data_IF_496162002355
#
_entry.id   IF_496162002355
#
_cell.length_a   1.000
_cell.length_b   1.000
_cell.length_c   1.000
_cell.angle_alpha   90.00
_cell.angle_beta   90.00
_cell.angle_gamma   90.00
#
_symmetry.space_group_name_H-M   'P 1'
#
loop_
_entity.id
_entity.type
_entity.pdbx_description
1 polymer ?
#
# COMPACT_ATOMS: atom_id res chain seq x y z
N UNK A 1 8.45 18.45 3.50
CA UNK A 1 10.11 17.67 3.84
C UNK A 1 10.77 19.26 4.47
N UNK A 2 10.12 20.77 4.31
CA UNK A 2 10.92 21.97 4.26
C UNK A 2 11.07 22.50 5.60
N UNK A 3 10.43 22.03 6.91
CA UNK A 3 10.47 21.79 7.83
C UNK A 3 12.04 21.72 8.72
N UNK A 4 12.55 20.07 8.11
CA UNK A 4 13.81 19.73 8.28
C UNK A 4 14.83 20.35 7.42
N UNK A 5 14.72 20.61 6.38
CA UNK A 5 16.03 21.13 5.99
C UNK A 5 16.16 22.41 6.08
N UNK A 6 15.04 23.52 6.52
CA UNK A 6 15.50 24.67 7.90
C UNK A 6 15.84 24.41 8.82
N UNK A 7 15.71 23.20 9.21
CA UNK A 7 16.29 22.20 10.79
C UNK A 7 17.41 22.63 10.86
N UNK A 8 17.90 21.41 9.70
CA UNK A 8 19.18 21.42 9.64
C UNK A 8 20.28 22.73 9.37
N UNK A 9 19.86 23.21 8.29
CA UNK A 9 20.34 24.63 8.29
C UNK A 9 20.61 25.88 9.43
N UNK A 10 20.26 25.26 10.77
CA UNK A 10 20.70 25.88 11.99
C UNK A 10 19.27 26.82 12.00
N UNK A 11 18.28 27.24 11.39
CA UNK A 11 17.34 28.69 11.42
C UNK A 11 16.61 28.47 13.16
N UNK A 12 16.56 27.14 13.82
CA UNK A 12 15.83 27.02 14.97
C UNK A 12 16.93 26.96 16.24
N UNK A 13 17.87 27.38 16.26
CA UNK A 13 18.99 26.64 17.03
C UNK A 13 19.53 25.69 17.43
N UNK A 14 19.33 25.62 18.53
CA UNK A 14 19.60 24.09 19.24
C UNK A 14 18.52 23.88 20.02
N UNK A 15 17.04 24.31 19.46
CA UNK A 15 15.79 23.67 20.18
C UNK A 15 15.53 22.57 19.38
N UNK A 16 15.53 21.62 20.84
CA UNK A 16 14.90 20.32 20.61
C UNK A 16 13.72 20.09 19.52
N UNK A 17 13.24 18.78 19.00
CA UNK A 17 12.00 18.71 18.07
C UNK A 17 11.46 17.66 17.98
N UNK A 18 9.96 17.34 17.81
CA UNK A 18 9.37 16.13 17.91
C UNK A 18 8.78 16.05 16.42
N UNK A 19 8.77 14.69 15.85
CA UNK A 19 8.02 14.78 14.38
C UNK A 19 6.96 13.35 14.22
N UNK A 20 6.33 13.40 14.14
CA UNK A 20 5.85 11.82 13.65
C UNK A 20 5.01 12.21 12.74
N UNK A 21 5.12 11.04 11.83
CA UNK A 21 4.44 11.18 10.09
C UNK A 21 4.17 10.21 10.11
N UNK A 22 2.93 9.96 9.36
CA UNK A 22 1.83 9.12 9.25
C UNK A 22 1.50 9.02 7.89
N UNK A 23 1.94 7.89 7.29
CA UNK A 23 1.44 7.41 5.92
C UNK A 23 0.58 6.84 5.69
N UNK A 24 -0.96 6.69 5.05
CA UNK A 24 -2.13 6.01 5.66
C UNK A 24 -2.06 5.03 4.41
N UNK A 25 -1.80 4.96 3.13
CA UNK A 25 -1.04 4.22 2.22
C UNK A 25 -0.16 3.36 2.96
N UNK A 26 -0.54 2.47 2.20
CA UNK A 26 -0.88 1.81 1.33
C UNK A 26 -2.07 1.11 1.30
N UNK A 27 -3.22 1.42 2.55
CA UNK A 27 -4.36 0.91 2.85
C UNK A 27 -5.08 1.52 1.84
N UNK A 28 -6.02 0.64 1.78
CA UNK A 28 -7.54 0.72 0.31
C UNK A 28 -7.93 2.01 0.83
N UNK A 29 -8.60 2.94 -0.57
CA UNK A 29 -8.29 2.31 -1.72
C UNK A 29 -6.85 2.56 -2.39
N UNK A 30 -6.24 1.95 -2.84
CA UNK A 30 -5.17 2.33 -3.73
C UNK A 30 -5.06 2.52 -4.97
N UNK A 31 -4.36 3.77 -4.58
CA UNK A 31 -4.61 4.96 -6.13
C UNK A 31 -3.06 5.96 -5.79
N UNK A 32 -1.88 5.20 -6.00
CA UNK A 32 -0.75 6.05 -6.33
C UNK A 32 -0.73 6.78 -7.18
N UNK A 33 -0.49 8.39 -7.18
CA UNK A 33 -0.51 9.58 -8.28
C UNK A 33 1.02 9.28 -9.72
N UNK A 34 0.39 9.95 -10.50
CA UNK A 34 1.63 10.39 -11.38
C UNK A 34 2.51 9.03 -11.76
N UNK A 35 3.56 9.45 -11.63
CA UNK A 35 4.60 8.32 -11.83
C UNK A 35 4.75 7.18 -11.61
N UNK A 36 4.40 6.98 -9.80
CA UNK A 36 3.98 5.65 -9.41
C UNK A 36 2.97 5.00 -9.62
N UNK A 37 1.77 5.64 -10.68
CA UNK A 37 0.49 4.74 -10.97
C UNK A 37 1.51 3.78 -12.29
N UNK A 38 1.92 4.39 -13.01
CA UNK A 38 2.41 3.47 -13.86
C UNK A 38 3.97 2.76 -13.74
N UNK A 39 4.30 2.96 -12.50
CA UNK A 39 5.65 2.55 -12.33
C UNK A 39 6.06 0.98 -12.19
N UNK A 40 4.69 0.35 -12.18
CA UNK A 40 4.87 -0.93 -12.34
C UNK A 40 3.24 -1.13 -13.25
N UNK A 41 3.65 -2.40 -14.33
CA UNK A 41 2.69 -2.79 -15.64
C UNK A 41 2.22 -4.25 -14.68
N UNK A 42 0.84 -4.29 -15.16
CA UNK A 42 0.02 -5.29 -14.05
C UNK A 42 0.34 -6.44 -15.12
N UNK A 43 0.80 -6.78 -16.21
CA UNK A 43 1.44 -7.96 -16.70
C UNK A 43 2.40 -8.63 -16.05
N UNK A 44 3.27 -7.91 -15.63
CA UNK A 44 4.52 -8.13 -14.78
C UNK A 44 4.27 -8.29 -13.24
N UNK A 45 3.10 -8.67 -12.75
CA UNK A 45 3.20 -8.83 -11.43
C UNK A 45 2.76 -10.45 -10.91
N UNK A 46 3.30 -11.29 -10.36
CA UNK A 46 3.19 -12.45 -9.92
C UNK A 46 1.61 -12.90 -8.79
N UNK A 47 1.06 -13.20 -9.31
CA UNK A 47 -0.16 -13.89 -8.96
C UNK A 47 0.40 -14.43 -7.73
N UNK A 48 -0.50 -14.40 -6.01
CA UNK A 48 -0.26 -14.72 -5.34
C UNK A 48 -0.32 -16.34 -5.39
N UNK A 49 0.57 -17.68 -4.67
CA UNK A 49 0.64 -18.68 -5.12
C UNK A 49 -1.21 -20.06 -5.00
N UNK A 50 -1.70 -19.07 -4.13
CA UNK A 50 -3.15 -19.46 -4.13
C UNK A 50 -4.61 -18.90 -4.60
N UNK A 51 -3.56 -18.44 -5.44
CA UNK A 51 -4.74 -17.25 -6.51
C UNK A 51 -5.43 -18.37 -7.12
N UNK A 52 -5.52 -19.23 -7.86
CA UNK A 52 -6.16 -20.87 -8.16
C UNK A 52 -6.67 -21.36 -7.42
N UNK A 53 -6.45 -21.56 -5.89
CA UNK A 53 -7.18 -22.25 -5.19
C UNK A 53 -8.64 -21.93 -4.38
N UNK A 54 -9.24 -21.22 -5.02
CA UNK A 54 -10.28 -20.21 -4.28
C UNK A 54 -11.45 -21.76 -3.89
N UNK A 55 -11.30 -22.79 -4.30
CA UNK A 55 -11.93 -24.00 -3.40
C UNK A 55 -11.93 -24.31 -2.10
N UNK A 56 -10.34 -23.91 -1.92
CA UNK A 56 -9.77 -23.93 -0.14
C UNK A 56 -10.57 -23.06 0.66
N UNK A 57 -10.49 -22.16 0.03
CA UNK A 57 -11.36 -20.85 0.69
C UNK A 57 -12.89 -21.31 1.82
N UNK A 58 -13.40 -21.85 0.43
CA UNK A 58 -15.09 -22.80 1.15
C UNK A 58 -14.71 -23.64 1.77
N UNK A 59 -13.57 -24.07 2.05
CA UNK A 59 -13.38 -25.52 3.04
C UNK A 59 -12.97 -24.61 4.29
N UNK A 60 -12.52 -23.37 4.66
CA UNK A 60 -11.85 -23.11 6.18
C UNK A 60 -13.04 -22.63 7.26
N UNK A 61 -12.90 -23.18 7.82
CA UNK A 61 -13.32 -23.60 9.16
C UNK A 61 -13.97 -22.43 9.94
N UNK A 62 -13.32 -20.71 9.61
CA UNK A 62 -13.89 -19.41 9.66
C UNK A 62 -14.68 -19.26 8.56
N UNK A 63 -13.79 -19.14 7.36
CA UNK A 63 -14.32 -18.79 6.38
C UNK A 63 -15.52 -18.73 5.24
N UNK A 64 -15.89 -20.03 5.47
CA UNK A 64 -16.87 -20.63 4.97
C UNK A 64 -18.29 -20.46 5.07
N UNK A 65 -18.75 -19.96 6.30
CA UNK A 65 -19.14 -19.11 6.73
C UNK A 65 -19.86 -17.55 5.76
N UNK A 66 -18.85 -17.15 6.00
CA UNK A 66 -18.86 -15.41 5.74
C UNK A 66 -18.90 -15.19 4.17
N UNK A 67 -18.36 -16.60 3.38
CA UNK A 67 -18.37 -16.79 1.84
C UNK A 67 -19.75 -17.10 1.32
N UNK A 68 -20.35 -18.37 2.25
CA UNK A 68 -21.27 -18.49 2.11
C UNK A 68 -22.81 -17.95 2.36
N UNK A 69 -22.57 -16.28 2.63
CA UNK A 69 -23.36 -15.42 3.55
C UNK A 69 -23.21 -14.24 2.01
N UNK A 70 -24.31 -13.89 1.39
CA UNK A 70 -24.06 -12.92 0.58
C UNK A 70 -23.38 -11.64 0.64
N UNK A 71 -24.73 -10.58 1.88
CA UNK A 71 -24.16 -9.38 2.37
C UNK A 71 -22.38 -9.82 2.90
N UNK A 72 -22.05 -10.49 3.39
CA UNK A 72 -20.64 -10.99 3.96
C UNK A 72 -19.51 -10.79 2.86
N UNK A 73 -20.07 -11.59 1.80
CA UNK A 73 -19.10 -12.20 0.68
C UNK A 73 -19.00 -10.47 -0.04
N UNK A 74 -19.72 -9.91 -0.45
CA UNK A 74 -19.72 -8.96 -0.84
C UNK A 74 -19.11 -7.31 -0.41
N UNK A 75 -19.39 -7.53 0.85
CA UNK A 75 -18.88 -6.58 1.74
C UNK A 75 -17.35 -6.52 2.48
N UNK A 76 -16.92 -7.63 2.84
CA UNK A 76 -15.80 -8.15 2.81
C UNK A 76 -15.00 -9.26 2.54
N UNK A 77 -15.19 -10.53 1.74
CA UNK A 77 -14.55 -11.21 1.17
C UNK A 77 -15.08 -11.67 -0.57
N UNK A 78 -14.46 -10.56 -1.07
CA UNK A 78 -14.63 -10.66 -2.46
C UNK A 78 -13.63 -11.63 -3.47
N UNK A 79 -14.25 -12.31 -4.47
CA UNK A 79 -13.78 -13.23 -5.55
C UNK A 79 -12.92 -11.90 -6.67
N UNK A 80 -11.69 -12.18 -7.17
CA UNK A 80 -11.85 -11.16 -8.01
C UNK A 80 -11.20 -11.85 -9.62
N UNK A 81 -11.15 -11.15 -10.47
CA UNK A 81 -10.11 -11.63 -11.85
C UNK A 81 -8.67 -11.12 -11.78
N UNK A 82 -7.65 -12.38 -12.25
CA UNK A 82 -6.50 -12.21 -12.60
C UNK A 82 -6.06 -10.31 -13.07
N UNK A 83 -7.05 -9.91 -13.84
CA UNK A 83 -6.35 -8.63 -14.21
C UNK A 83 -6.44 -7.66 -12.98
N UNK A 84 -7.85 -7.88 -12.17
CA UNK A 84 -7.80 -6.72 -11.27
C UNK A 84 -6.63 -7.05 -9.97
N UNK A 85 -6.65 -8.27 -9.77
CA UNK A 85 -5.60 -8.57 -9.02
C UNK A 85 -4.12 -7.98 -9.21
N UNK A 86 -3.95 -8.38 -10.12
CA UNK A 86 -2.63 -7.71 -10.91
C UNK A 86 -2.24 -6.46 -11.28
N UNK A 87 -3.89 -5.61 -11.40
CA UNK A 87 -3.60 -4.22 -11.46
C UNK A 87 -3.53 -3.98 -9.71
N UNK A 88 -4.07 -4.50 -8.90
CA UNK A 88 -3.90 -3.85 -7.70
C UNK A 88 -2.98 -4.59 -6.79
N UNK A 89 -2.10 -5.29 -7.10
CA UNK A 89 -0.73 -5.31 -6.81
C UNK A 89 0.06 -4.56 -7.12
N UNK A 90 -0.31 -4.10 -8.81
CA UNK A 90 1.05 -3.44 -8.88
C UNK A 90 0.49 -1.37 -8.40
N UNK A 91 -0.53 -1.31 -8.64
CA UNK A 91 -0.74 0.25 -7.74
C UNK A 91 -0.54 -0.07 -6.60
N UNK A 92 -0.40 -1.00 -5.85
CA UNK A 92 0.32 -1.41 -4.28
C UNK A 92 1.51 -1.15 -4.12
N UNK A 93 2.62 -1.67 -5.05
CA UNK A 93 4.17 -1.63 -5.29
C UNK A 93 4.21 -0.24 -5.81
N UNK A 94 3.17 0.66 -6.28
CA UNK A 94 3.49 2.20 -6.78
C UNK A 94 3.39 2.79 -5.52
N UNK A 95 2.33 2.47 -4.80
CA UNK A 95 2.09 3.23 -3.30
C UNK A 95 3.46 2.52 -2.57
N UNK A 96 3.66 1.90 -2.09
CA UNK A 96 4.79 1.14 -1.63
C UNK A 96 5.95 2.58 -2.22
N UNK A 97 6.33 2.55 -3.18
CA UNK A 97 7.62 3.13 -3.74
C UNK A 97 7.32 4.44 -3.43
N UNK A 98 6.05 4.89 -3.22
CA UNK A 98 5.66 6.25 -3.51
C UNK A 98 6.44 6.64 -1.71
N UNK A 99 6.03 6.05 -1.11
CA UNK A 99 6.25 5.94 0.81
C UNK A 99 7.62 5.65 0.80
N UNK A 100 8.37 4.77 0.03
CA UNK A 100 10.01 4.81 0.11
C UNK A 100 10.73 6.32 -0.42
N UNK A 101 10.02 6.41 -1.28
CA UNK A 101 10.48 7.79 -1.83
C UNK A 101 10.69 9.05 -0.80
N UNK A 102 9.52 9.03 -0.30
CA UNK A 102 9.13 9.97 1.00
C UNK A 102 10.05 9.33 2.26
N UNK A 103 10.31 8.55 2.69
CA UNK A 103 11.05 8.10 3.77
C UNK A 103 12.50 8.41 3.26
N UNK A 104 12.59 8.17 2.02
CA UNK A 104 14.27 8.82 1.63
C UNK A 104 14.52 10.45 1.75
N UNK A 105 12.92 10.82 0.95
CA UNK A 105 13.34 12.33 1.49
C UNK A 105 13.55 12.69 3.22
N UNK A 106 12.44 12.55 3.83
CA UNK A 106 12.94 12.79 5.18
C UNK A 106 14.36 12.59 5.74
N UNK A 107 15.14 11.11 5.47
CA UNK A 107 16.42 10.92 6.14
C UNK A 107 16.88 11.86 4.97
N UNK A 108 17.11 11.85 3.76
CA UNK A 108 17.97 13.20 3.41
C UNK A 108 18.17 14.28 3.78
N UNK A 109 16.99 14.46 4.37
CA UNK A 109 17.26 15.76 5.30
C UNK A 109 17.73 16.01 6.65
N UNK A 110 18.04 14.80 7.00
CA UNK A 110 18.40 14.86 8.44
C UNK A 110 19.80 14.84 8.30
N UNK A 111 20.64 14.15 7.61
CA UNK A 111 21.89 13.75 6.96
C UNK A 111 22.84 15.34 6.91
#
# INVERSE_FOLDING_TARGET
ISFLERYSKGKYGEKPFFLHCSFPDPHQPVSPPGKYRDMYKPEDMVLPENFHNIKNLYKHPYLKKHLEHPPAKDALLREETEENIRKFIALSYGSVSLIDHAVGQILASLE
#
